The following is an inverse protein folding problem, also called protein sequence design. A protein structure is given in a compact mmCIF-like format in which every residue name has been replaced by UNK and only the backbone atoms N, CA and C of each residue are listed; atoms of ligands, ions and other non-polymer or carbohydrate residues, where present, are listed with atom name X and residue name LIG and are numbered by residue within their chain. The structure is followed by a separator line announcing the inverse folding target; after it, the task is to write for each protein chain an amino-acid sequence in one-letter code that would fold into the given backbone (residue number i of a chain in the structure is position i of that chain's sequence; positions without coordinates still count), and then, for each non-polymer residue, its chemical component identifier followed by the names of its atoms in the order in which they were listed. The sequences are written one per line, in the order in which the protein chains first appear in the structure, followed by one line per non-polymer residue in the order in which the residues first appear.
data_IF_200283696133
#
_entry.id   IF_200283696133
#
_cell.length_a   1.000
_cell.length_b   1.000
_cell.length_c   1.000
_cell.angle_alpha   90.00
_cell.angle_beta   90.00
_cell.angle_gamma   90.00
#
_symmetry.space_group_name_H-M   'P 1'
#
loop_
_entity.id
_entity.type
_entity.pdbx_description
1 polymer ?
#
# COMPACT_ATOMS: atom_id res chain seq x y z
N UNK A 1 -81.45 -10.10 29.95
CA UNK A 1 -81.29 -10.53 28.87
C UNK A 1 -80.68 -9.96 27.77
N UNK A 2 -79.61 -9.91 26.64
CA UNK A 2 -78.59 -9.16 26.12
C UNK A 2 -77.77 -8.30 26.76
N UNK A 3 -76.46 -8.04 26.33
CA UNK A 3 -75.68 -9.03 25.80
C UNK A 3 -74.31 -8.18 25.18
N UNK A 4 -73.08 -8.61 25.55
CA UNK A 4 -72.04 -8.14 25.22
C UNK A 4 -71.96 -7.57 23.87
N UNK A 5 -71.19 -6.38 23.61
CA UNK A 5 -70.05 -6.48 22.29
C UNK A 5 -68.75 -5.39 22.85
N UNK A 6 -67.64 -6.62 23.23
CA UNK A 6 -66.39 -5.58 23.86
C UNK A 6 -65.99 -5.21 21.75
N UNK A 7 -65.46 -4.05 21.47
CA UNK A 7 -65.22 -3.87 20.32
C UNK A 7 -63.54 -3.38 20.57
N UNK A 8 -62.74 -4.45 20.21
CA UNK A 8 -60.97 -4.93 20.10
C UNK A 8 -60.43 -3.70 19.21
N UNK A 9 -59.86 -3.07 19.68
CA UNK A 9 -58.87 -2.11 18.84
C UNK A 9 -57.86 -3.07 17.86
N UNK A 10 -57.74 -3.19 16.69
CA UNK A 10 -56.61 -4.47 16.32
C UNK A 10 -55.83 -2.96 16.21
N UNK A 11 -54.55 -2.94 16.67
CA UNK A 11 -53.53 -1.93 15.96
C UNK A 11 -52.72 -2.75 15.37
N UNK A 12 -53.14 -1.98 14.14
CA UNK A 12 -52.21 -2.41 12.83
C UNK A 12 -50.76 -1.69 13.09
N UNK A 13 -49.54 -2.56 13.05
CA UNK A 13 -48.50 -2.27 13.07
C UNK A 13 -47.76 -2.42 11.87
N UNK A 14 -47.63 -1.01 11.58
CA UNK A 14 -47.32 -0.60 9.92
C UNK A 14 -45.61 -0.37 9.96
N UNK A 15 -45.04 -1.96 9.68
CA UNK A 15 -43.58 -2.65 9.30
C UNK A 15 -43.01 -1.84 8.40
N UNK A 16 -42.91 -0.31 8.94
CA UNK A 16 -41.25 0.22 8.49
C UNK A 16 -40.31 -0.56 7.48
N UNK A 17 -40.21 -0.94 6.50
CA UNK A 17 -38.90 -1.41 6.00
C UNK A 17 -38.13 -0.58 5.40
N UNK A 18 -37.06 -0.64 6.92
CA UNK A 18 -35.98 0.36 6.24
C UNK A 18 -35.28 -0.26 4.95
N UNK A 19 -35.38 0.23 3.70
CA UNK A 19 -34.24 0.03 3.08
C UNK A 19 -33.00 -0.15 3.49
N UNK A 20 -32.17 -0.68 4.09
CA UNK A 20 -30.48 -0.75 4.29
C UNK A 20 -30.11 -0.60 2.67
N UNK A 21 -29.73 0.43 2.33
CA UNK A 21 -28.87 1.43 1.19
C UNK A 21 -27.67 0.63 1.10
N UNK A 22 -27.67 -0.51 0.76
CA UNK A 22 -25.69 -1.09 0.91
C UNK A 22 -25.47 -0.13 0.13
N UNK A 23 -24.96 1.19 0.69
CA UNK A 23 -23.73 2.05 -0.34
C UNK A 23 -22.62 1.76 0.40
N UNK A 24 -21.48 1.69 -1.12
CA UNK A 24 -20.20 1.13 -0.91
C UNK A 24 -19.84 1.47 0.55
N UNK A 25 -19.24 1.23 1.17
CA UNK A 25 -18.30 1.76 2.11
C UNK A 25 -17.51 2.82 1.67
N UNK A 26 -17.26 3.75 2.04
CA UNK A 26 -16.19 4.30 2.31
C UNK A 26 -15.04 3.64 2.05
N UNK A 27 -14.24 3.88 1.00
CA UNK A 27 -12.68 3.36 1.03
C UNK A 27 -12.00 3.79 2.28
N UNK A 28 -11.52 2.78 2.76
CA UNK A 28 -10.69 3.27 4.42
C UNK A 28 -9.26 4.16 4.21
N UNK A 29 -8.89 5.13 4.63
CA UNK A 29 -7.57 5.48 4.57
C UNK A 29 -6.34 4.21 4.37
N UNK A 30 -6.26 3.79 5.31
CA UNK A 30 -5.56 2.42 5.20
C UNK A 30 -5.55 1.65 3.99
N UNK A 31 -6.71 1.69 3.16
CA UNK A 31 -6.49 0.80 2.01
C UNK A 31 -5.96 1.27 0.88
N UNK A 32 -6.65 3.28 0.69
CA UNK A 32 -6.05 3.79 0.10
C UNK A 32 -4.10 3.92 0.10
N UNK A 33 -3.64 4.17 1.47
CA UNK A 33 -2.46 3.89 1.99
C UNK A 33 -1.48 2.64 1.21
N UNK A 34 -2.36 1.63 1.78
CA UNK A 34 -1.90 0.31 1.57
C UNK A 34 -1.52 0.04 -0.46
N UNK A 35 -2.77 0.48 -0.97
CA UNK A 35 -2.78 0.45 -2.40
C UNK A 35 -1.49 0.89 -2.93
N UNK A 36 -1.38 2.50 -2.35
CA UNK A 36 -0.53 3.45 -3.43
C UNK A 36 0.97 3.07 -2.49
N UNK A 37 1.37 2.42 -1.32
CA UNK A 37 2.48 1.49 -1.46
C UNK A 37 2.62 0.75 -1.73
N UNK A 38 1.69 -0.51 -2.20
CA UNK A 38 2.36 -1.44 -2.59
C UNK A 38 2.63 -1.07 -4.30
N UNK A 39 1.82 0.09 -4.75
CA UNK A 39 2.12 0.64 -6.39
C UNK A 39 3.86 0.48 -6.58
N UNK A 40 4.32 1.55 -5.21
CA UNK A 40 5.37 2.00 -5.37
C UNK A 40 6.51 0.93 -5.63
N UNK A 41 6.41 -0.15 -4.21
CA UNK A 41 7.29 -1.89 -4.47
C UNK A 41 7.49 -1.92 -5.78
N UNK A 42 5.92 -2.24 -6.54
CA UNK A 42 5.54 -3.13 -8.19
C UNK A 42 6.46 -2.10 -8.77
N UNK A 43 6.67 -0.85 -8.78
CA UNK A 43 7.70 0.37 -9.88
C UNK A 43 8.76 -0.41 -9.34
N UNK A 44 9.85 -0.10 -7.90
CA UNK A 44 10.95 0.10 -7.73
C UNK A 44 11.51 -1.63 -7.83
N UNK A 45 10.78 -2.68 -7.16
CA UNK A 45 11.40 -4.25 -7.60
C UNK A 45 10.47 -5.04 -8.01
N UNK A 46 8.93 -4.47 -8.62
CA UNK A 46 8.46 -5.59 -9.25
C UNK A 46 7.54 -6.71 -8.70
N UNK A 47 6.66 -7.36 -9.54
CA UNK A 47 6.35 -8.46 -8.73
C UNK A 47 6.49 -9.77 -8.60
N UNK A 48 7.67 -10.05 -8.67
CA UNK A 48 8.13 -11.39 -8.54
C UNK A 48 8.66 -11.99 -6.93
N UNK A 49 7.91 -13.43 -7.04
CA UNK A 49 8.33 -13.39 -5.17
C UNK A 49 10.01 -13.24 -4.79
N UNK A 50 10.67 -12.80 -5.25
CA UNK A 50 11.95 -12.64 -4.78
C UNK A 50 11.80 -11.55 -4.65
N UNK A 51 10.93 -10.51 -4.83
CA UNK A 51 11.01 -8.81 -4.49
C UNK A 51 10.18 -8.58 -3.23
N UNK A 52 9.69 -9.67 -2.33
CA UNK A 52 8.95 -9.58 -1.10
C UNK A 52 9.79 -8.55 -0.32
N UNK A 53 10.79 -9.28 0.04
CA UNK A 53 12.25 -8.39 1.70
C UNK A 53 12.12 -7.36 0.68
N UNK A 54 12.22 -6.96 -0.53
CA UNK A 54 12.14 -5.46 -1.54
C UNK A 54 11.34 -4.50 -0.63
N UNK A 55 9.98 -5.10 -0.79
CA UNK A 55 8.74 -4.84 -0.90
C UNK A 55 8.23 -4.11 0.71
N UNK A 56 8.53 -4.88 1.78
CA UNK A 56 8.44 -4.94 3.12
C UNK A 56 9.57 -3.92 3.27
N UNK A 57 10.43 -3.70 3.01
CA UNK A 57 11.68 -2.63 3.51
C UNK A 57 11.07 -1.60 2.81
N UNK A 58 10.31 -1.29 1.52
CA UNK A 58 10.31 -0.13 0.88
C UNK A 58 8.95 0.82 1.37
N UNK A 59 7.92 -0.14 1.80
CA UNK A 59 6.52 0.37 2.77
C UNK A 59 7.11 0.41 3.93
N UNK A 60 8.10 -0.09 4.49
CA UNK A 60 8.66 0.39 6.13
C UNK A 60 9.26 1.78 5.83
N UNK A 61 9.79 2.40 4.71
CA UNK A 61 10.70 3.56 5.02
C UNK A 61 9.47 4.42 4.28
N UNK A 62 8.11 4.26 4.01
CA UNK A 62 7.35 5.20 3.27
C UNK A 62 6.59 5.62 4.54
N UNK A 63 6.06 4.19 5.35
CA UNK A 63 5.22 3.87 6.78
C UNK A 63 6.83 5.59 7.61
N UNK A 64 7.61 4.87 7.63
CA UNK A 64 8.80 5.95 8.64
C UNK A 64 8.62 7.62 8.38
N UNK A 65 8.88 7.43 6.93
CA UNK A 65 8.92 8.89 6.52
C UNK A 65 8.11 9.83 6.27
N UNK A 66 6.96 9.04 5.99
CA UNK A 66 5.41 9.47 6.40
C UNK A 66 5.16 9.76 8.01
N UNK A 67 5.20 8.95 9.06
CA UNK A 67 5.32 9.40 10.65
C UNK A 67 5.95 10.87 10.34
N UNK A 68 7.41 10.31 10.16
CA UNK A 68 8.43 12.21 10.22
C UNK A 68 7.89 13.08 10.05
N UNK A 69 6.87 13.09 8.75
CA UNK A 69 6.70 14.12 8.41
C UNK A 69 5.37 15.02 8.76
N UNK A 70 4.50 14.02 9.57
CA UNK A 70 3.50 13.81 10.22
C UNK A 70 2.29 13.88 8.68
N UNK A 71 2.74 13.05 7.88
CA UNK A 71 1.50 12.95 6.34
C UNK A 71 0.96 11.72 6.25
N UNK A 72 -0.17 11.35 5.61
CA UNK A 72 -0.23 9.71 4.89
C UNK A 72 0.70 9.03 4.33
N UNK A 73 0.59 7.87 3.77
CA UNK A 73 1.31 6.87 3.57
C UNK A 73 1.05 7.35 2.23
N UNK A 74 -0.04 7.52 1.25
CA UNK A 74 -0.38 7.74 0.57
C UNK A 74 0.47 8.89 -0.18
N UNK A 75 0.57 10.02 0.56
CA UNK A 75 1.54 11.82 0.34
C UNK A 75 2.80 10.96 0.53
N UNK A 76 3.14 10.34 0.74
CA UNK A 76 4.57 10.02 1.18
C UNK A 76 4.68 9.33 -0.06
N UNK A 77 4.06 8.35 -0.46
CA UNK A 77 4.13 7.25 -1.62
C UNK A 77 4.39 8.00 -2.77
N UNK A 78 3.52 9.40 -3.01
CA UNK A 78 3.31 10.11 -4.19
C UNK A 78 4.69 10.87 -4.66
N UNK A 79 5.15 11.36 -3.14
CA UNK A 79 6.52 12.48 -3.32
C UNK A 79 7.92 11.02 -4.10
N UNK A 80 7.68 9.88 -2.85
CA UNK A 80 8.83 8.73 -3.50
C UNK A 80 9.41 8.52 -4.88
N UNK A 81 7.52 8.39 -5.21
CA UNK A 81 8.13 7.34 -6.93
C UNK A 81 6.50 8.00 -7.61
N UNK A 82 6.71 9.35 -7.48
CA UNK A 82 5.41 9.70 -8.13
C UNK A 82 5.08 9.10 -10.33
N UNK A 83 6.44 8.81 -10.52
CA UNK A 83 6.15 8.07 -11.94
C UNK A 83 5.35 7.16 -11.67
N UNK A 84 5.28 6.48 -10.24
CA UNK A 84 4.25 4.97 -10.20
C UNK A 84 2.55 5.48 -10.55
N UNK A 85 2.56 6.58 -10.50
CA UNK A 85 0.69 6.81 -10.59
C UNK A 85 0.86 7.88 -11.47
N UNK A 86 1.76 7.71 -12.96
CA UNK A 86 1.80 8.60 -14.06
C UNK A 86 1.41 7.54 -15.06
N UNK A 87 0.59 7.88 -15.57
CA UNK A 87 -0.43 6.99 -16.77
C UNK A 87 -0.21 7.38 -17.66
N UNK A 88 1.04 8.15 -18.32
CA UNK A 88 0.83 8.80 -19.24
C UNK A 88 2.42 8.35 -19.87
N UNK A 89 3.04 7.78 -18.93
CA UNK A 89 4.64 7.34 -19.08
C UNK A 89 4.93 6.10 -20.24
N UNK A 90 5.88 6.49 -20.56
CA UNK A 90 6.23 5.37 -21.86
C UNK A 90 6.68 4.00 -21.56
N UNK A 91 7.46 3.55 -20.48
CA UNK A 91 7.33 2.60 -19.67
C UNK A 91 6.72 1.68 -18.85
N UNK A 92 6.52 0.62 -18.48
CA UNK A 92 5.92 -0.03 -17.51
C UNK A 92 4.51 0.60 -17.27
N UNK A 93 3.96 1.77 -18.00
CA UNK A 93 2.53 2.01 -18.11
C UNK A 93 1.31 1.34 -17.34
N UNK A 94 1.71 0.23 -17.50
CA UNK A 94 0.47 -0.69 -16.96
C UNK A 94 0.46 -0.70 -15.44
N UNK A 95 1.54 0.05 -14.91
CA UNK A 95 1.34 -0.14 -13.05
C UNK A 95 0.52 0.65 -12.93
N UNK A 96 0.48 2.02 -13.18
CA UNK A 96 -0.50 3.45 -12.81
C UNK A 96 -1.73 2.55 -13.20
N UNK A 97 -2.27 1.43 -13.72
CA UNK A 97 -3.36 0.88 -13.84
C UNK A 97 -3.76 -0.06 -12.89
N UNK A 98 -2.91 -0.36 -12.01
CA UNK A 98 -3.09 -1.37 -11.06
C UNK A 98 -4.52 -1.09 -10.02
N UNK A 99 -5.19 -1.89 -9.76
CA UNK A 99 -6.26 -1.70 -8.79
C UNK A 99 -6.40 -2.44 -7.55
N UNK A 100 -6.61 -2.12 -6.46
CA UNK A 100 -7.09 -2.90 -5.11
C UNK A 100 -7.85 -3.97 -5.67
N UNK A 101 -8.56 -4.10 -6.64
CA UNK A 101 -9.51 -5.35 -6.71
C UNK A 101 -8.44 -6.65 -7.85
N UNK A 102 -7.53 -5.99 -8.04
CA UNK A 102 -6.61 -6.70 -8.87
C UNK A 102 -7.12 -7.48 -10.50
N UNK A 103 -7.86 -6.07 -10.88
CA UNK A 103 -8.49 -6.19 -12.47
C UNK A 103 -7.08 -6.37 -13.27
N UNK A 104 -7.11 -6.81 -14.51
CA UNK A 104 -6.13 -6.59 -15.60
C UNK A 104 -5.97 -5.34 -15.93
N UNK A 105 -5.06 -4.48 -15.52
CA UNK A 105 -4.33 -3.43 -15.57
C UNK A 105 -4.18 -3.00 -17.34
N UNK A 106 -4.45 -1.82 -17.06
CA UNK A 106 -4.91 -1.40 -19.06
C UNK A 106 -3.11 -1.50 -19.66
N UNK A 107 -2.93 -1.97 -20.31
CA UNK A 107 -1.48 -2.07 -21.09
C UNK A 107 -0.82 -3.02 -20.54
N UNK A 108 -1.42 -4.27 -20.07
CA UNK A 108 -0.80 -5.57 -19.48
C UNK A 108 0.08 -5.63 -20.64
N UNK A 109 1.14 -5.69 -20.76
CA UNK A 109 2.38 -6.64 -21.94
C UNK A 109 2.02 -7.53 -22.37
N UNK A 110 1.77 -8.19 -23.46
CA UNK A 110 1.57 -8.77 -24.26
C UNK A 110 2.38 -10.42 -24.30
N UNK A 111 3.87 -9.64 -24.04
CA UNK A 111 4.69 -10.56 -23.56
C UNK A 111 4.85 -11.36 -22.10
N UNK A 112 4.17 -10.45 -21.28
CA UNK A 112 4.44 -11.39 -20.21
C UNK A 112 3.43 -12.25 -19.69
N UNK A 113 3.27 -13.51 -18.89
CA UNK A 113 2.60 -14.61 -18.47
C UNK A 113 0.96 -13.78 -18.60
N UNK A 114 0.26 -14.50 -18.36
CA UNK A 114 -1.34 -14.15 -17.73
C UNK A 114 -1.00 -13.53 -16.83
N UNK A 115 -2.10 -12.73 -16.76
CA UNK A 115 -2.24 -11.62 -15.43
C UNK A 115 -2.57 -12.42 -14.14
N UNK A 116 -3.95 -12.84 -14.85
CA UNK A 116 -4.89 -13.32 -13.50
C UNK A 116 -4.17 -14.73 -12.54
N UNK A 117 -3.25 -15.55 -13.34
CA UNK A 117 -2.73 -16.67 -13.04
C UNK A 117 -1.37 -16.75 -12.79
N UNK A 118 -0.89 -15.67 -13.13
CA UNK A 118 0.55 -15.50 -12.26
C UNK A 118 0.91 -14.36 -12.08
N UNK A 119 0.23 -12.94 -11.78
CA UNK A 119 0.44 -11.90 -10.94
C UNK A 119 -0.01 -11.38 -10.38
N UNK A 120 -1.73 -11.73 -10.56
CA UNK A 120 -2.91 -11.20 -9.75
C UNK A 120 -2.64 -11.77 -8.04
N UNK A 121 -2.81 -12.41 -7.92
CA UNK A 121 -2.07 -13.12 -6.41
C UNK A 121 -1.02 -12.83 -5.97
N UNK A 122 0.02 -12.42 -6.10
CA UNK A 122 1.38 -11.81 -6.04
C UNK A 122 0.55 -10.12 -5.77
N UNK A 123 0.45 -9.68 -6.58
CA UNK A 123 -0.75 -8.31 -6.62
C UNK A 123 -1.05 -8.17 -5.19
N UNK A 124 -2.24 -9.18 -5.43
CA UNK A 124 -3.13 -9.00 -4.28
C UNK A 124 -2.36 -8.94 -2.49
N UNK A 125 -1.18 -9.84 -3.00
CA UNK A 125 -0.54 -10.75 -1.39
C UNK A 125 0.21 -9.25 -0.95
N UNK A 126 0.55 -8.30 -1.56
CA UNK A 126 1.38 -7.10 -2.27
C UNK A 126 0.85 -5.90 -1.65
N UNK A 127 -0.48 -5.92 -1.73
CA UNK A 127 -1.65 -4.74 -1.00
C UNK A 127 -2.03 -5.36 0.26
N UNK A 128 -2.19 -6.77 0.56
CA UNK A 128 -2.38 -7.36 2.03
C UNK A 128 -1.12 -7.29 2.69
N UNK A 129 0.18 -7.28 2.59
CA UNK A 129 1.31 -6.84 3.30
C UNK A 129 1.54 -5.46 3.74
N UNK A 130 1.27 -4.86 2.69
CA UNK A 130 1.14 -3.07 2.84
C UNK A 130 0.07 -2.97 3.64
N UNK A 131 -1.17 -3.48 3.95
CA UNK A 131 -2.24 -3.27 4.80
C UNK A 131 -1.74 -3.72 6.17
N UNK A 132 -1.14 -4.74 6.43
CA UNK A 132 -0.82 -5.12 7.56
C UNK A 132 0.70 -5.06 8.07
N UNK A 133 1.60 -3.87 7.54
CA UNK A 133 2.44 -2.94 7.68
C UNK A 133 1.69 -1.71 8.38
N UNK A 134 0.83 -1.11 7.53
CA UNK A 134 0.21 0.28 8.28
C UNK A 134 -0.72 -0.13 8.79
N UNK A 135 -1.40 -1.04 9.84
CA UNK A 135 -2.22 -1.25 10.49
C UNK A 135 -1.64 -1.62 11.85
N UNK A 136 0.01 -2.12 11.78
CA UNK A 136 1.02 -2.65 12.89
C UNK A 136 0.68 -4.06 12.97
N UNK A 137 -0.44 -5.00 12.50
CA UNK A 137 -0.09 -6.52 12.30
C UNK A 137 1.27 -6.69 11.89
N UNK A 138 1.64 -6.43 11.47
CA UNK A 138 3.56 -6.57 10.83
C UNK A 138 4.36 -5.41 11.24
N UNK A 139 5.01 -5.84 11.90
CA UNK A 139 6.71 -5.09 12.41
C UNK A 139 7.33 -3.98 11.50
N UNK A 140 7.09 -3.21 11.26
CA UNK A 140 8.05 -2.31 10.10
C UNK A 140 9.47 -2.36 9.82
N UNK A 141 10.44 -2.06 9.34
CA UNK A 141 11.98 -2.45 9.10
C UNK A 141 12.13 -1.03 9.14
N UNK A 142 12.89 -0.98 10.66
CA UNK A 142 13.11 0.35 11.12
C UNK A 142 14.52 1.06 10.23
N UNK A 143 14.16 0.96 8.39
CA UNK A 143 14.82 2.16 7.54
C UNK A 143 14.15 3.34 7.46
N UNK A 144 15.11 4.21 6.59
CA UNK A 144 14.55 5.37 6.67
C UNK A 144 14.63 5.78 4.79
N UNK A 145 15.50 5.37 4.32
CA UNK A 145 16.06 5.42 3.25
C UNK A 145 16.05 4.53 2.31
N UNK A 146 15.74 3.99 0.91
CA UNK A 146 16.34 2.94 0.24
C UNK A 146 17.35 3.58 -1.21
N UNK A 147 17.97 2.65 -1.87
CA UNK A 147 18.41 2.76 -2.93
C UNK A 147 19.13 1.63 -3.59
N UNK A 148 19.01 1.63 -5.11
CA UNK A 148 19.70 0.67 -5.65
C UNK A 148 21.47 0.37 -5.76
N UNK A 149 21.65 -1.44 -5.34
CA UNK A 149 22.85 -1.60 -4.85
C UNK A 149 23.39 -1.42 -6.55
N UNK A 150 23.26 -1.31 -7.43
CA UNK A 150 23.88 -1.28 -8.73
C UNK A 150 23.97 -0.19 -9.29
N UNK A 151 23.47 0.89 -8.83
CA UNK A 151 23.17 2.36 -9.57
C UNK A 151 23.74 3.65 -9.15
N UNK A 152 24.50 4.07 -9.57
CA UNK A 152 25.75 4.88 -9.38
C UNK A 152 25.41 5.67 -9.39
N UNK A 153 24.49 6.80 -8.87
CA UNK A 153 23.62 7.78 -8.76
C UNK A 153 23.56 7.26 -6.94
N UNK A 154 23.02 5.74 -6.78
CA UNK A 154 22.00 5.95 -5.87
C UNK A 154 23.63 5.57 -4.28
N UNK A 155 24.51 4.90 -5.41
CA UNK A 155 25.56 4.15 -4.68
C UNK A 155 26.33 5.40 -3.98
N UNK A 156 26.67 6.35 -4.97
CA UNK A 156 27.21 7.52 -4.91
C UNK A 156 26.52 8.90 -3.71
N UNK A 157 25.42 8.63 -3.48
CA UNK A 157 24.42 9.75 -2.94
C UNK A 157 24.58 8.75 -1.20
N UNK A 158 24.21 7.24 -0.79
CA UNK A 158 24.28 6.55 0.27
C UNK A 158 25.93 6.84 0.39
N UNK A 159 27.23 6.21 -0.15
CA UNK A 159 28.59 6.65 0.29
C UNK A 159 28.89 7.96 0.66
N UNK A 160 28.51 9.09 0.22
CA UNK A 160 28.75 10.35 1.20
C UNK A 160 27.53 10.41 1.89
N UNK A 161 26.75 10.03 2.31
CA UNK A 161 26.10 10.36 3.84
C UNK A 161 26.76 9.46 4.53
N UNK A 162 27.24 7.82 4.24
CA UNK A 162 27.98 7.29 5.24
C UNK A 162 28.94 7.67 5.13
N UNK A 163 29.86 8.76 4.54
CA UNK A 163 31.08 8.67 5.08
C UNK A 163 30.74 10.14 5.88
N UNK A 164 30.14 10.88 5.78
CA UNK A 164 29.41 12.14 6.50
C UNK A 164 28.91 11.65 7.80
N UNK A 165 29.28 10.21 8.40
CA UNK A 165 28.48 9.88 9.49
C UNK A 165 26.83 10.32 9.59
N UNK A 166 26.02 10.27 8.50
CA UNK A 166 24.77 10.38 8.50
C UNK A 166 24.14 9.61 8.34
N UNK A 167 24.18 8.74 7.49
CA UNK A 167 23.26 7.17 7.68
C UNK A 167 24.42 6.36 7.37
N UNK A 168 23.61 5.00 8.11
CA UNK A 168 23.92 3.62 8.20
C UNK A 168 23.30 2.79 7.33
N UNK A 169 24.04 1.81 6.92
CA UNK A 169 23.12 0.86 6.14
C UNK A 169 22.06 -0.59 6.93
N UNK A 170 21.38 -0.63 7.21
CA UNK A 170 20.14 -1.16 7.67
C UNK A 170 19.29 -2.68 6.86
N UNK A 171 19.67 -3.85 7.76
CA UNK A 171 19.16 -4.89 6.73
C UNK A 171 17.46 -5.03 6.96
N UNK A 172 17.12 -4.75 6.25
CA UNK A 172 15.51 -5.29 5.91
C UNK A 172 14.93 -6.44 5.47
N UNK A 173 15.96 -7.77 5.68
CA UNK A 173 16.11 -8.70 4.81
C UNK A 173 16.64 -9.23 3.47
N UNK A 174 16.37 -10.83 3.39
CA UNK A 174 17.15 -10.55 1.85
C UNK A 174 16.78 -9.90 0.99
N UNK A 175 16.93 -8.23 0.60
CA UNK A 175 16.56 -7.75 -0.53
C UNK A 175 17.71 -7.27 -1.13
N UNK A 176 17.18 -7.09 -2.52
CA UNK A 176 18.10 -6.85 -4.13
C UNK A 176 18.51 -5.19 -3.98
N UNK A 177 17.85 -4.47 -2.84
CA UNK A 177 17.99 -2.99 -3.03
C UNK A 177 18.75 -2.83 -1.36
N UNK A 178 19.52 -1.69 -1.35
CA UNK A 178 20.04 -1.36 0.06
C UNK A 178 19.08 -0.36 1.06
N UNK A 179 19.23 -0.86 2.38
CA UNK A 179 17.77 0.28 3.40
C UNK A 179 19.37 0.96 4.06
N UNK A 180 18.93 1.86 4.63
CA UNK A 180 19.58 3.12 5.08
C UNK A 180 18.54 3.67 6.48
N UNK A 181 19.29 3.13 7.81
CA UNK A 181 18.98 4.83 8.81
C UNK A 181 19.78 5.79 8.98
N UNK A 182 18.94 6.89 9.16
CA UNK A 182 19.35 7.90 9.42
C UNK A 182 19.58 8.18 10.94
N UNK A 183 21.35 8.47 11.37
CA UNK A 183 21.37 8.71 12.57
C UNK A 183 20.88 10.10 13.41
N UNK A 184 20.51 9.92 14.51
CA UNK A 184 19.49 11.10 14.96
C UNK A 184 18.63 11.02 15.08
N UNK A 185 17.96 10.68 14.44
CA UNK A 185 16.53 10.22 14.08
C UNK A 185 15.39 9.48 14.59
N UNK A 186 14.59 9.81 15.45
CA UNK A 186 13.52 8.99 15.81
C UNK A 186 12.36 8.85 15.28
N UNK A 187 12.02 8.30 14.86
CA UNK A 187 10.24 7.47 14.30
C UNK A 187 9.26 8.27 15.64
N UNK A 188 8.59 8.92 15.41
CA UNK A 188 7.19 8.98 16.30
C UNK A 188 6.21 7.96 16.34
N UNK A 189 6.49 7.07 17.75
CA UNK A 189 4.99 6.21 17.56
C UNK A 189 4.14 6.01 16.71
#
# INVERSE_FOLDING_TARGET
MKAKLRTSLIASSLAVLGAVSMGSAPISQTDKDAWAAALVTVNEAGLKPESEDDARGIISVLINRAKLRGVSVHRMALLYSGKAFDQDRPRRRWIAFLTPSGEEPRGWPKHYPDWDTHYKPAWLARIELARKLISGELEVCDAHHWGSRYHPVDQSRAQRAISEGRWEVHSCGNTMNEFYRVKGVQIPD
#
